data_IF_242783320283
#
_entry.id   IF_242783320283
#
_cell.length_a   1.000
_cell.length_b   1.000
_cell.length_c   1.000
_cell.angle_alpha   90.00
_cell.angle_beta   90.00
_cell.angle_gamma   90.00
#
_symmetry.space_group_name_H-M   'P 1'
#
loop_
_entity.id
_entity.type
_entity.pdbx_description
1 polymer ?
#
# COMPACT_ATOMS: atom_id res chain seq x y z
N UNK A 1 66.07 3.78 -23.43
CA UNK A 1 64.74 4.26 -22.99
C UNK A 1 63.86 2.38 -23.37
N UNK A 2 62.94 1.60 -21.96
CA UNK A 2 62.92 0.30 -22.03
C UNK A 2 61.43 0.51 -22.65
N UNK A 3 60.74 -0.55 -23.22
CA UNK A 3 60.01 -1.24 -23.85
C UNK A 3 58.71 -0.39 -22.83
N UNK A 4 58.94 -0.76 -21.95
CA UNK A 4 57.56 -0.32 -20.89
C UNK A 4 57.77 1.01 -20.55
N UNK A 5 58.55 1.78 -20.43
CA UNK A 5 58.96 3.27 -20.14
C UNK A 5 57.90 4.15 -21.56
N UNK A 6 58.03 3.51 -22.54
CA UNK A 6 57.66 4.25 -24.13
C UNK A 6 56.00 3.88 -23.97
N UNK A 7 55.55 2.78 -23.02
CA UNK A 7 54.02 2.56 -23.32
C UNK A 7 53.59 3.00 -22.16
N UNK A 8 54.25 3.53 -20.57
CA UNK A 8 53.53 4.26 -20.08
C UNK A 8 53.57 6.17 -20.19
N UNK A 9 54.76 6.25 -21.41
CA UNK A 9 54.04 7.97 -21.48
C UNK A 9 53.52 7.86 -22.32
N UNK A 10 53.17 7.28 -23.62
CA UNK A 10 52.34 7.10 -24.27
C UNK A 10 50.56 6.65 -24.02
N UNK A 11 50.76 6.52 -22.75
CA UNK A 11 49.05 6.70 -21.99
C UNK A 11 48.48 7.59 -21.02
N UNK A 12 50.05 8.37 -20.61
CA UNK A 12 50.22 9.33 -19.94
C UNK A 12 49.85 10.50 -20.71
N UNK A 13 50.81 10.61 -22.04
CA UNK A 13 50.37 11.77 -22.98
C UNK A 13 48.92 11.53 -23.50
N UNK A 14 48.14 10.18 -23.82
CA UNK A 14 47.16 10.39 -24.34
C UNK A 14 45.91 10.34 -23.39
N UNK A 15 46.09 10.37 -21.82
CA UNK A 15 45.07 10.62 -20.91
C UNK A 15 45.01 12.13 -20.56
N UNK A 16 46.58 13.10 -20.76
CA UNK A 16 46.97 14.19 -20.88
C UNK A 16 45.37 14.58 -21.62
N UNK A 17 46.09 14.25 -22.93
CA UNK A 17 45.33 15.08 -23.88
C UNK A 17 43.47 14.83 -23.72
N UNK A 18 43.42 13.81 -23.48
CA UNK A 18 41.91 13.94 -23.25
C UNK A 18 41.39 14.51 -22.46
N UNK A 19 42.65 15.14 -21.08
CA UNK A 19 41.76 16.06 -20.18
C UNK A 19 41.61 17.36 -20.57
N UNK A 20 42.81 17.85 -21.30
CA UNK A 20 43.07 18.86 -21.65
C UNK A 20 41.33 19.27 -22.77
N UNK A 21 41.28 18.37 -23.64
CA UNK A 21 40.24 18.28 -24.80
C UNK A 21 39.15 18.52 -24.05
N UNK A 22 38.57 17.76 -22.73
CA UNK A 22 37.13 17.91 -22.10
C UNK A 22 36.72 16.39 -22.55
N UNK A 23 37.10 15.61 -23.17
CA UNK A 23 37.06 14.23 -23.76
C UNK A 23 36.41 13.37 -22.84
N UNK A 24 35.71 12.72 -23.01
CA UNK A 24 34.97 11.58 -22.15
C UNK A 24 36.74 10.18 -21.95
N UNK A 25 37.08 10.51 -20.65
CA UNK A 25 38.02 9.34 -20.40
C UNK A 25 37.28 8.42 -19.86
N UNK A 26 37.49 7.16 -21.02
CA UNK A 26 37.36 5.91 -20.52
C UNK A 26 38.97 5.37 -20.85
N UNK A 27 38.87 3.89 -20.09
CA UNK A 27 40.30 2.70 -20.88
C UNK A 27 40.09 2.70 -22.13
N UNK A 28 39.14 2.90 -22.93
CA UNK A 28 39.25 2.24 -24.42
C UNK A 28 39.44 3.41 -25.25
N UNK A 29 39.13 4.73 -24.48
CA UNK A 29 39.22 6.36 -24.85
C UNK A 29 40.71 6.41 -24.94
N UNK A 30 41.77 6.05 -23.85
CA UNK A 30 43.18 6.38 -23.66
C UNK A 30 43.99 5.37 -24.67
N UNK A 31 43.45 4.10 -24.57
CA UNK A 31 44.25 3.49 -25.51
C UNK A 31 44.02 3.70 -27.12
N UNK A 32 42.89 4.08 -27.28
CA UNK A 32 42.73 4.52 -28.68
C UNK A 32 43.47 5.49 -29.13
N UNK A 33 43.85 6.58 -28.76
CA UNK A 33 44.82 7.72 -28.29
C UNK A 33 45.87 7.81 -28.62
N UNK A 34 46.22 6.94 -27.66
CA UNK A 34 47.77 6.53 -27.05
C UNK A 34 48.48 6.19 -28.52
N UNK A 35 49.61 6.93 -28.63
CA UNK A 35 50.81 7.03 -29.53
C UNK A 35 52.15 6.99 -29.41
N UNK A 36 53.12 5.97 -29.77
CA UNK A 36 54.16 5.73 -29.46
C UNK A 36 55.18 7.12 -30.09
N UNK A 37 56.28 7.61 -29.61
CA UNK A 37 57.17 8.59 -30.44
C UNK A 37 56.91 8.61 -31.94
N UNK A 38 57.57 7.26 -32.41
CA UNK A 38 56.99 7.11 -34.21
C UNK A 38 55.48 7.20 -35.04
N UNK A 39 54.65 7.61 -33.86
CA UNK A 39 53.22 8.46 -34.22
C UNK A 39 52.60 6.36 -34.14
N UNK A 40 53.09 5.77 -33.92
CA UNK A 40 52.17 4.19 -34.33
C UNK A 40 51.35 4.39 -32.92
N UNK A 41 50.30 3.54 -33.38
CA UNK A 41 49.16 3.57 -32.21
C UNK A 41 49.94 2.25 -31.18
N UNK A 42 49.52 2.46 -30.01
CA UNK A 42 49.73 1.39 -28.81
C UNK A 42 48.83 0.33 -29.40
N UNK A 43 49.33 -0.92 -28.77
CA UNK A 43 48.52 -2.18 -28.99
C UNK A 43 47.35 -2.48 -27.75
N UNK A 44 46.06 -2.57 -28.54
CA UNK A 44 44.90 -2.71 -27.48
C UNK A 44 44.68 -3.51 -26.88
N UNK A 45 45.83 -4.58 -26.46
CA UNK A 45 45.29 -5.59 -25.44
C UNK A 45 46.66 -5.43 -24.65
N UNK A 46 47.24 -4.06 -24.95
CA UNK A 46 48.70 -3.65 -24.02
C UNK A 46 48.97 -3.86 -22.46
N UNK A 47 47.32 -2.58 -22.39
CA UNK A 47 46.74 -2.19 -21.29
C UNK A 47 46.65 -3.43 -20.07
N UNK A 48 45.81 -4.49 -20.89
CA UNK A 48 45.24 -5.35 -20.24
C UNK A 48 46.20 -6.66 -19.83
N UNK A 49 47.63 -6.52 -20.46
CA UNK A 49 48.79 -7.65 -20.22
C UNK A 49 48.71 -7.86 -18.47
N UNK A 50 48.43 -9.35 -18.55
CA UNK A 50 48.45 -10.38 -17.17
C UNK A 50 50.19 -10.72 -16.88
N UNK A 51 50.24 -10.72 -15.60
CA UNK A 51 51.93 -11.67 -15.77
C UNK A 51 51.17 -13.03 -15.08
N UNK A 52 52.02 -13.66 -16.29
CA UNK A 52 51.44 -15.71 -16.13
C UNK A 52 51.38 -16.14 -14.57
N UNK A 53 52.13 -15.78 -13.83
CA UNK A 53 52.60 -16.51 -12.62
C UNK A 53 51.84 -15.24 -11.55
N UNK A 54 51.49 -14.06 -11.17
CA UNK A 54 51.10 -13.61 -10.46
C UNK A 54 49.51 -13.62 -10.60
N UNK A 55 48.78 -14.17 -11.67
CA UNK A 55 47.59 -13.15 -12.68
C UNK A 55 47.21 -11.92 -12.52
N UNK A 56 48.04 -10.79 -12.09
CA UNK A 56 47.30 -9.49 -12.18
C UNK A 56 47.97 -8.69 -13.38
N UNK A 57 47.70 -7.98 -13.36
CA UNK A 57 47.82 -6.98 -14.43
C UNK A 57 48.70 -6.34 -14.12
N UNK A 58 50.18 -6.25 -15.90
CA UNK A 58 51.17 -5.69 -15.82
C UNK A 58 51.77 -4.71 -15.69
N UNK A 59 50.18 -3.94 -15.87
CA UNK A 59 49.86 -2.40 -16.21
C UNK A 59 48.88 -1.52 -14.90
N UNK A 60 49.00 -2.28 -13.71
CA UNK A 60 47.67 -2.48 -12.83
C UNK A 60 47.35 -0.82 -12.00
N UNK A 61 48.88 0.06 -11.84
CA UNK A 61 48.92 1.24 -11.41
C UNK A 61 47.98 2.42 -13.01
N UNK A 62 48.54 1.82 -14.28
CA UNK A 62 48.04 3.01 -15.27
C UNK A 62 46.16 2.83 -15.38
N UNK A 63 46.31 1.30 -14.81
CA UNK A 63 44.50 1.00 -14.83
C UNK A 63 43.99 1.77 -14.05
N UNK A 64 44.81 1.90 -12.74
CA UNK A 64 43.85 2.75 -11.44
C UNK A 64 43.98 4.24 -11.77
N UNK A 65 44.87 4.77 -12.37
CA UNK A 65 45.03 6.40 -12.56
C UNK A 65 44.13 6.40 -13.67
N UNK A 66 43.60 6.08 -14.84
CA UNK A 66 42.91 5.92 -15.41
C UNK A 66 40.98 6.04 -15.04
N UNK A 67 41.30 5.12 -13.92
CA UNK A 67 40.11 5.05 -13.45
C UNK A 67 39.80 6.17 -12.07
N UNK A 68 41.06 6.54 -11.45
CA UNK A 68 40.98 7.85 -10.84
C UNK A 68 40.19 8.88 -11.80
N UNK A 69 40.99 8.81 -12.97
CA UNK A 69 40.41 10.32 -13.74
C UNK A 69 39.29 10.47 -14.49
N UNK A 70 39.00 9.37 -15.13
CA UNK A 70 37.85 8.99 -15.12
C UNK A 70 36.60 9.30 -14.10
N UNK A 71 36.90 8.92 -12.79
CA UNK A 71 36.08 9.27 -11.42
C UNK A 71 36.09 11.00 -11.23
N UNK A 72 37.38 11.37 -11.39
CA UNK A 72 37.88 13.01 -11.22
C UNK A 72 36.65 14.00 -12.31
N UNK A 73 36.93 13.83 -13.42
CA UNK A 73 36.16 14.12 -14.26
C UNK A 73 34.55 13.95 -14.42
N UNK A 74 33.62 12.91 -13.88
CA UNK A 74 32.65 12.67 -13.53
C UNK A 74 32.33 13.52 -12.11
N UNK A 75 32.62 13.71 -11.39
CA UNK A 75 32.59 14.57 -9.74
C UNK A 75 32.65 16.22 -10.56
N UNK A 76 33.37 16.49 -11.53
CA UNK A 76 33.68 17.67 -11.61
C UNK A 76 31.93 18.52 -12.73
N UNK A 77 31.61 16.88 -13.06
CA UNK A 77 29.78 17.02 -14.14
C UNK A 77 28.65 17.41 -13.08
N UNK A 78 29.28 16.87 -11.84
CA UNK A 78 28.35 17.07 -10.47
C UNK A 78 26.98 16.06 -10.41
N UNK A 79 28.16 14.61 -11.37
CA UNK A 79 27.76 13.05 -11.28
C UNK A 79 27.93 12.53 -10.05
N UNK A 80 26.74 11.89 -9.12
CA UNK A 80 26.54 11.51 -7.53
C UNK A 80 27.70 9.92 -8.30
N UNK A 81 28.46 9.85 -7.39
CA UNK A 81 29.26 7.88 -7.29
C UNK A 81 28.33 7.18 -7.00
N UNK A 82 28.71 6.16 -7.05
CA UNK A 82 27.84 4.44 -6.95
C UNK A 82 27.82 4.63 -5.27
N UNK A 83 28.59 5.06 -4.23
CA UNK A 83 28.25 4.84 -3.11
C UNK A 83 27.01 5.96 -2.60
N UNK A 84 27.04 6.93 -2.97
CA UNK A 84 26.22 7.96 -2.91
C UNK A 84 24.76 7.76 -2.89
N UNK A 85 24.08 7.20 -4.31
CA UNK A 85 23.19 6.63 -4.74
C UNK A 85 22.88 5.18 -4.00
N UNK A 86 23.65 4.56 -3.52
CA UNK A 86 23.44 3.63 -2.86
C UNK A 86 22.89 3.89 -1.47
N UNK A 87 24.04 4.95 -0.96
CA UNK A 87 23.58 5.37 0.51
C UNK A 87 21.92 6.46 0.75
N UNK A 88 21.44 7.39 -0.70
CA UNK A 88 20.25 7.72 -1.15
C UNK A 88 19.17 6.55 -0.70
N UNK A 89 19.15 5.85 -2.29
CA UNK A 89 18.29 4.69 -2.02
C UNK A 89 18.19 3.66 -0.54
N UNK A 90 19.02 3.30 0.60
CA UNK A 90 19.21 3.09 1.81
C UNK A 90 17.87 3.83 2.48
N UNK A 91 17.95 5.00 2.36
CA UNK A 91 17.50 6.19 2.94
C UNK A 91 15.75 5.94 2.63
N UNK A 92 15.75 6.28 1.88
CA UNK A 92 14.66 6.26 1.12
C UNK A 92 13.64 4.67 1.37
N UNK A 93 14.03 3.89 1.11
CA UNK A 93 14.21 1.83 1.97
C UNK A 93 13.25 2.54 2.96
N UNK A 94 14.17 2.92 3.81
CA UNK A 94 14.08 3.00 5.29
C UNK A 94 12.78 4.10 5.94
N UNK A 95 13.23 5.01 4.78
CA UNK A 95 11.55 5.84 5.25
C UNK A 95 10.36 5.75 4.70
N UNK A 96 10.35 4.85 3.25
CA UNK A 96 9.38 4.06 2.99
C UNK A 96 8.86 2.97 4.08
N UNK A 97 9.55 2.45 4.64
CA UNK A 97 9.23 1.27 5.73
C UNK A 97 8.45 1.60 6.67
N UNK A 98 8.93 2.95 7.25
CA UNK A 98 8.43 3.40 7.93
C UNK A 98 7.02 3.70 7.85
N UNK A 99 6.83 4.71 6.65
CA UNK A 99 5.24 5.27 6.36
C UNK A 99 4.63 3.65 5.91
N UNK A 100 4.84 3.19 5.50
CA UNK A 100 4.49 1.58 5.70
C UNK A 100 3.57 1.05 6.75
N UNK A 101 4.46 0.67 7.85
CA UNK A 101 4.37 0.65 9.02
C UNK A 101 3.13 1.17 9.83
N UNK A 102 3.08 3.08 9.59
CA UNK A 102 2.39 3.56 9.88
C UNK A 102 0.48 3.28 9.06
N UNK A 103 0.91 3.10 7.75
CA UNK A 103 -0.22 2.78 7.00
C UNK A 103 -1.07 1.44 7.43
N UNK A 104 0.01 0.60 8.33
CA UNK A 104 -0.76 -0.89 8.18
C UNK A 104 -1.44 -0.61 9.76
N UNK A 105 -0.74 0.23 10.36
CA UNK A 105 -1.44 0.34 11.80
C UNK A 105 -2.53 1.37 11.51
N UNK A 106 -2.88 2.26 11.18
CA UNK A 106 -4.07 3.27 10.68
C UNK A 106 -5.06 2.32 10.13
N UNK A 107 -4.35 1.35 9.30
CA UNK A 107 -5.57 0.41 8.45
C UNK A 107 -6.39 -0.38 9.47
N UNK A 108 -5.39 -1.40 10.77
CA UNK A 108 -6.06 -1.89 11.26
C UNK A 108 -6.80 -1.13 12.58
N UNK A 109 -6.74 -0.13 13.24
CA UNK A 109 -7.12 0.91 13.99
C UNK A 109 -8.66 1.30 13.08
N UNK A 110 -9.19 1.74 11.92
CA UNK A 110 -10.00 1.91 10.94
C UNK A 110 -10.83 0.66 11.01
N UNK A 111 -10.26 -0.45 10.89
CA UNK A 111 -11.40 -2.31 10.69
C UNK A 111 -11.61 -1.86 11.99
N UNK A 112 -10.98 -1.63 13.17
CA UNK A 112 -11.12 -1.73 14.42
C UNK A 112 -12.67 -1.14 14.69
N UNK A 113 -12.50 0.28 14.75
CA UNK A 113 -13.38 1.14 14.56
C UNK A 113 -14.93 0.78 13.51
N UNK A 114 -14.55 0.43 12.54
CA UNK A 114 -15.71 -0.20 11.64
C UNK A 114 -16.53 -1.30 12.19
N UNK A 115 -15.94 -2.70 12.79
CA UNK A 115 -16.63 -3.45 12.95
C UNK A 115 -17.01 -2.98 14.95
N UNK A 116 -16.40 -2.49 15.35
CA UNK A 116 -17.28 -1.49 16.25
C UNK A 116 -19.00 -0.44 15.98
N UNK A 117 -18.36 0.29 15.16
CA UNK A 117 -20.09 0.84 14.64
C UNK A 117 -20.98 -0.17 13.89
N UNK A 118 -20.50 -1.53 13.61
CA UNK A 118 -21.49 -2.27 12.77
C UNK A 118 -21.77 -3.62 13.94
N UNK A 119 -21.22 -3.50 14.78
CA UNK A 119 -22.27 -4.25 16.02
C UNK A 119 -23.29 -3.46 16.84
N UNK A 120 -22.43 -2.40 16.88
CA UNK A 120 -23.37 -1.21 17.60
C UNK A 120 -24.82 -0.91 16.97
N UNK A 121 -24.70 -0.99 15.20
CA UNK A 121 -25.33 -0.87 14.41
C UNK A 121 -26.88 -1.97 14.33
N UNK A 122 -26.05 -3.02 14.42
CA UNK A 122 -26.56 -4.01 14.52
C UNK A 122 -27.44 -4.76 15.92
N UNK A 123 -27.10 -4.56 16.76
CA UNK A 123 -27.71 -4.21 18.31
C UNK A 123 -29.35 -3.25 18.11
N UNK A 124 -28.95 -2.10 17.52
CA UNK A 124 -29.86 -1.06 17.61
C UNK A 124 -30.92 -1.26 16.44
N UNK A 125 -30.33 -2.15 15.14
CA UNK A 125 -31.43 -2.05 14.28
C UNK A 125 -32.51 -3.56 14.87
N UNK A 126 -31.62 -4.05 15.98
CA UNK A 126 -32.88 -5.63 16.31
C UNK A 126 -33.53 -5.20 17.57
N UNK A 127 -33.08 -4.01 18.31
CA UNK A 127 -33.37 -2.87 19.34
C UNK A 127 -35.10 -2.52 18.73
N UNK A 128 -34.51 -1.67 17.79
CA UNK A 128 -35.89 -0.77 17.10
C UNK A 128 -36.69 -1.74 16.47
N UNK A 129 -36.36 -2.80 15.76
CA UNK A 129 -37.29 -4.26 15.53
C UNK A 129 -37.96 -4.96 16.41
N UNK A 130 -37.83 -4.97 17.56
CA UNK A 130 -38.17 -5.62 18.30
C UNK A 130 -39.23 -4.53 19.16
N UNK A 131 -38.99 -3.11 19.22
CA UNK A 131 -40.22 -1.87 19.76
C UNK A 131 -41.19 -2.06 18.13
N UNK A 132 -40.93 -1.99 16.90
CA UNK A 132 -41.52 -2.25 16.08
C UNK A 132 -42.89 -3.50 15.83
N UNK A 133 -42.73 -3.99 16.43
CA UNK A 133 -43.26 -5.90 16.75
C UNK A 133 -44.30 -5.69 17.99
N UNK A 134 -43.91 -4.88 19.38
CA UNK A 134 -44.49 -4.27 19.80
C UNK A 134 -45.36 -3.13 20.15
N UNK A 135 -45.22 -2.38 19.29
CA UNK A 135 -46.21 -1.67 18.64
C UNK A 135 -47.27 -1.81 17.88
N UNK A 136 -46.71 -2.73 16.89
CA UNK A 136 -47.49 -3.06 16.30
C UNK A 136 -48.56 -4.25 17.06
N UNK A 137 -48.14 -4.97 17.80
CA UNK A 137 -49.10 -5.76 18.42
C UNK A 137 -50.23 -4.74 19.31
N UNK A 138 -49.14 -4.24 19.83
CA UNK A 138 -50.34 -3.14 21.15
C UNK A 138 -51.38 -2.34 20.15
N UNK A 139 -51.25 -1.81 19.37
CA UNK A 139 -52.08 -0.55 18.08
C UNK A 139 -52.79 -2.03 17.24
N UNK A 140 -52.58 -3.43 17.18
CA UNK A 140 -53.26 -4.23 16.52
C UNK A 140 -54.48 -4.79 17.87
N UNK A 141 -54.21 -5.10 19.12
CA UNK A 141 -55.06 -5.47 20.22
C UNK A 141 -56.38 -4.15 20.28
N UNK A 142 -55.32 -2.88 19.99
CA UNK A 142 -56.55 -1.85 20.47
C UNK A 142 -57.26 -1.33 19.18
N UNK A 143 -56.99 -1.59 17.92
CA UNK A 143 -57.78 -1.61 17.15
C UNK A 143 -58.78 -2.67 16.63
N UNK A 144 -58.57 -3.70 17.39
CA UNK A 144 -59.74 -4.81 17.69
C UNK A 144 -60.24 -4.84 18.42
N UNK A 145 -59.60 -3.95 19.74
CA UNK A 145 -60.67 -3.72 20.78
C UNK A 145 -62.15 -2.68 20.77
N UNK A 146 -61.70 -1.40 19.87
CA UNK A 146 -62.25 -0.42 19.17
C UNK A 146 -62.59 -0.99 18.23
N UNK A 147 -63.37 -1.90 17.38
CA UNK A 147 -63.56 -1.83 16.10
C UNK A 147 -62.97 -1.45 15.23
N UNK A 148 -62.07 -1.04 15.49
CA UNK A 148 -60.93 -0.08 13.89
C UNK A 148 -61.91 1.10 13.45
N UNK A 149 -62.57 1.63 14.88
CA UNK A 149 -62.97 3.55 15.02
C UNK A 149 -61.66 4.42 14.84
N UNK A 150 -60.71 3.97 15.53
CA UNK A 150 -59.72 4.88 15.28
C UNK A 150 -58.57 4.38 13.79
N UNK A 151 -58.63 5.67 12.77
CA UNK A 151 -58.07 5.69 11.62
C UNK A 151 -56.39 5.25 12.24
N UNK A 152 -56.31 6.21 12.44
CA UNK A 152 -54.56 6.32 12.62
C UNK A 152 -53.72 4.78 13.35
N UNK A 153 -54.51 4.15 13.87
CA UNK A 153 -54.15 2.78 14.66
C UNK A 153 -54.56 1.99 13.30
N UNK A 154 -55.26 1.72 12.41
CA UNK A 154 -55.83 1.44 11.38
C UNK A 154 -54.42 1.38 10.33
N UNK A 155 -54.06 2.83 10.18
CA UNK A 155 -53.04 2.88 9.27
C UNK A 155 -51.63 2.66 9.70
N UNK A 156 -51.36 3.03 11.00
CA UNK A 156 -50.43 2.21 11.69
C UNK A 156 -49.92 0.50 11.32
N UNK A 157 -51.36 0.06 11.96
CA UNK A 157 -50.75 -1.52 11.49
C UNK A 157 -50.69 -2.23 10.25
N UNK A 158 -51.50 -1.17 9.65
CA UNK A 158 -51.10 -1.22 7.65
C UNK A 158 -49.40 -0.89 7.16
N UNK A 159 -49.25 0.38 7.78
CA UNK A 159 -47.80 0.06 7.51
C UNK A 159 -46.84 -0.66 7.91
N UNK A 160 -46.75 -1.10 8.96
CA UNK A 160 -45.89 -2.34 9.38
C UNK A 160 -46.35 -3.89 8.39
N UNK A 161 -47.73 -4.07 8.38
CA UNK A 161 -47.72 -5.28 7.84
C UNK A 161 -47.17 -5.16 6.45
N UNK A 162 -47.30 -4.05 5.63
CA UNK A 162 -46.42 -3.73 4.44
C UNK A 162 -45.09 -3.96 4.88
N UNK A 163 -44.35 -3.34 5.23
CA UNK A 163 -43.10 -3.01 5.61
C UNK A 163 -42.50 -4.79 5.71
N UNK A 164 -43.38 -5.47 6.48
CA UNK A 164 -43.01 -7.00 7.02
C UNK A 164 -43.61 -8.09 6.13
N UNK A 165 -44.73 -7.44 4.97
CA UNK A 165 -45.14 -8.32 4.39
C UNK A 165 -45.36 -9.96 4.08
N UNK A 166 -43.76 -10.35 3.78
CA UNK A 166 -42.66 -11.00 3.31
C UNK A 166 -41.92 -12.12 4.79
N UNK A 167 -41.92 -11.39 5.79
CA UNK A 167 -41.22 -11.36 6.85
C UNK A 167 -41.80 -11.90 8.20
N UNK A 168 -41.19 -13.52 8.05
CA UNK A 168 -42.01 -14.80 9.14
C UNK A 168 -42.42 -14.06 10.87
N UNK A 169 -42.45 -12.03 10.86
CA UNK A 169 -42.18 -11.65 12.03
C UNK A 169 -43.20 -11.10 12.01
N UNK A 170 -44.16 -10.83 11.34
CA UNK A 170 -45.38 -10.45 10.75
C UNK A 170 -46.42 -11.36 11.23
N UNK A 171 -46.35 -12.72 10.62
CA UNK A 171 -47.31 -13.95 10.71
C UNK A 171 -46.94 -14.64 12.62
N UNK A 172 -45.83 -14.25 13.20
CA UNK A 172 -45.25 -14.58 14.43
C UNK A 172 -46.22 -13.17 15.51
N UNK A 173 -45.78 -12.04 15.25
CA UNK A 173 -46.97 -11.19 15.51
C UNK A 173 -48.48 -11.15 15.64
N UNK A 174 -48.85 -11.44 14.81
CA UNK A 174 -50.24 -12.29 14.45
C UNK A 174 -50.48 -12.73 15.17
N UNK A 175 -49.68 -13.64 15.35
CA UNK A 175 -50.10 -15.16 16.28
C UNK A 175 -50.17 -14.49 17.76
N UNK A 176 -49.85 -13.25 18.51
CA UNK A 176 -49.35 -13.16 19.76
C UNK A 176 -50.32 -11.86 19.87
N UNK A 177 -50.54 -11.14 18.91
CA UNK A 177 -52.07 -10.25 18.72
C UNK A 177 -53.58 -11.34 19.43
N UNK A 178 -53.87 -12.62 18.39
CA UNK A 178 -54.66 -13.44 18.73
C UNK A 178 -55.22 -14.07 20.08
N UNK A 179 -53.19 -14.25 20.47
CA UNK A 179 -53.13 -14.60 21.87
C UNK A 179 -53.90 -13.82 23.31
N UNK A 180 -53.03 -12.80 22.82
CA UNK A 180 -53.66 -12.00 23.60
C UNK A 180 -55.08 -11.12 23.48
N UNK A 181 -55.84 -11.38 22.61
CA UNK A 181 -57.13 -10.61 22.43
C UNK A 181 -57.73 -12.07 23.04
N UNK A 182 -57.85 -13.20 22.70
CA UNK A 182 -58.05 -14.54 23.55
C UNK A 182 -58.00 -14.05 25.28
N UNK A 183 -56.82 -14.06 25.78
CA UNK A 183 -56.76 -14.01 27.17
C UNK A 183 -57.40 -12.89 27.83
N UNK A 184 -57.45 -11.73 26.99
CA UNK A 184 -58.59 -10.80 27.05
C UNK A 184 -59.80 -11.04 27.24
N UNK A 185 -60.35 -11.29 26.45
CA UNK A 185 -61.56 -12.34 26.39
C UNK A 185 -62.01 -13.52 27.57
N UNK A 186 -61.03 -14.25 27.60
CA UNK A 186 -61.40 -15.22 28.43
C UNK A 186 -61.28 -14.22 30.04
N UNK A 187 -60.16 -13.28 30.32
CA UNK A 187 -60.50 -12.63 31.83
C UNK A 187 -61.43 -11.92 31.95
N UNK A 188 -62.64 -11.16 30.75
CA UNK A 188 -63.74 -10.54 30.91
C UNK A 188 -64.54 -11.32 31.09
N UNK A 189 -64.81 -12.48 30.62
CA UNK A 189 -65.67 -13.66 30.91
C UNK A 189 -65.43 -14.10 32.40
N UNK A 190 -64.29 -14.47 32.74
CA UNK A 190 -64.19 -14.92 34.49
C UNK A 190 -65.13 -13.67 35.15
N UNK A 191 -64.46 -12.64 34.96
CA UNK A 191 -65.13 -11.29 35.93
C UNK A 191 -66.67 -11.23 35.84
N UNK A 192 -67.24 -11.76 34.81
CA UNK A 192 -68.67 -11.92 34.60
C UNK A 192 -69.26 -13.36 35.63
N UNK A 193 -68.70 -14.23 35.75
CA UNK A 193 -68.98 -15.53 36.41
C UNK A 193 -68.78 -15.93 37.40
N UNK A 194 -67.87 -14.50 38.62
CA UNK A 194 -67.66 -14.36 39.98
C UNK A 194 -68.48 -12.79 40.61
N UNK A 195 -68.63 -12.28 39.75
CA UNK A 195 -69.50 -11.11 40.26
C UNK A 195 -71.31 -11.58 40.67
#
# INVERSE_FOLDING_TARGET
>A
MSRKDRFQRAIIESLEFLGKEGKKITKTAVIGNARFEDGKPVGRTTLYSRNENTKEFVHADLLRLIDEAAAAQARKKGRKTRPETLMDLRKTIADLRRENSKLVDQVVEQESRLQAVSTDRRGDKNVIACQEDELYMLVSIINRLTDRTVDDFVEQARRYSLKYRNDPRLSRSDAEVERYLDEIRYSRLSHILTG
#
